data_IF_558785746701
#
_entry.id   IF_558785746701
#
_cell.length_a   1.000
_cell.length_b   1.000
_cell.length_c   1.000
_cell.angle_alpha   90.00
_cell.angle_beta   90.00
_cell.angle_gamma   90.00
#
_symmetry.space_group_name_H-M   'P 1'
#
loop_
_entity.id
_entity.type
_entity.pdbx_description
1 polymer ?
#
# COMPACT_ATOMS: atom_id res chain seq x y z
N UNK A 1 -4.09 -25.12 -4.33
CA UNK A 1 -2.98 -26.62 -4.57
C UNK A 1 -3.05 -27.42 -3.74
N UNK A 2 -3.48 -27.48 -2.41
CA UNK A 2 -4.10 -28.43 -1.41
C UNK A 2 -5.15 -29.52 -1.71
N UNK A 3 -6.29 -28.56 -2.61
CA UNK A 3 -7.57 -29.37 -2.83
C UNK A 3 -7.27 -29.75 -4.45
N UNK A 4 -6.17 -29.66 -5.40
CA UNK A 4 -6.35 -29.81 -6.75
C UNK A 4 -6.20 -31.83 -6.41
N UNK A 5 -7.19 -32.20 -7.38
CA UNK A 5 -6.81 -33.66 -7.66
C UNK A 5 -6.28 -34.15 -8.19
N UNK A 6 -4.97 -33.17 -8.31
CA UNK A 6 -3.80 -33.71 -9.17
C UNK A 6 -2.78 -33.64 -8.41
N UNK A 7 -2.35 -33.02 -7.48
CA UNK A 7 -1.70 -32.77 -6.16
C UNK A 7 -0.18 -32.12 -7.32
N UNK A 8 -0.27 -31.38 -7.91
CA UNK A 8 0.57 -30.90 -8.25
C UNK A 8 1.73 -30.17 -7.71
N UNK A 9 3.01 -30.83 -8.30
CA UNK A 9 4.28 -29.74 -7.60
C UNK A 9 4.82 -28.78 -7.37
N UNK A 10 3.95 -27.57 -8.11
CA UNK A 10 4.22 -26.42 -8.94
C UNK A 10 2.99 -25.79 -8.86
N UNK A 11 3.08 -24.26 -8.31
CA UNK A 11 1.80 -23.66 -9.11
C UNK A 11 1.43 -23.63 -10.62
N UNK A 12 2.77 -23.99 -11.00
CA UNK A 12 2.79 -23.39 -12.52
C UNK A 12 1.99 -24.62 -13.22
N UNK A 13 2.11 -25.81 -12.61
CA UNK A 13 1.00 -26.88 -12.74
C UNK A 13 -0.55 -27.44 -12.16
N UNK A 14 -0.82 -26.38 -11.33
CA UNK A 14 -1.49 -26.79 -10.78
C UNK A 14 -2.88 -26.34 -11.94
N UNK A 15 -4.12 -26.61 -11.32
CA UNK A 15 -5.35 -26.37 -12.07
C UNK A 15 -5.70 -26.71 -13.89
N UNK A 16 -4.46 -27.81 -14.05
CA UNK A 16 -4.59 -27.74 -15.29
C UNK A 16 -3.06 -26.81 -16.38
N UNK A 17 -2.59 -26.36 -15.97
CA UNK A 17 -1.12 -25.93 -16.33
C UNK A 17 -1.49 -23.82 -16.91
N UNK A 18 -0.52 -23.61 -17.68
CA UNK A 18 -0.65 -22.35 -18.39
C UNK A 18 -1.09 -21.34 -17.48
N UNK A 19 -0.61 -20.89 -15.96
CA UNK A 19 -0.84 -19.94 -15.74
C UNK A 19 -2.35 -20.42 -14.24
N UNK A 20 -3.16 -21.09 -14.91
CA UNK A 20 -4.42 -21.36 -13.96
C UNK A 20 -4.42 -21.32 -12.75
N UNK A 21 -2.90 -22.02 -12.30
CA UNK A 21 -2.42 -21.79 -10.80
C UNK A 21 -2.53 -19.79 -10.28
N UNK A 22 -1.69 -19.18 -10.70
CA UNK A 22 -1.47 -18.24 -10.51
C UNK A 22 -3.19 -17.46 -10.72
N UNK A 23 -4.17 -17.53 -11.47
CA UNK A 23 -5.61 -17.27 -11.75
C UNK A 23 -6.03 -17.59 -10.21
N UNK A 24 -6.00 -18.47 -10.19
CA UNK A 24 -6.66 -19.26 -8.95
C UNK A 24 -6.55 -18.30 -7.29
N UNK A 25 -4.40 -18.79 -7.40
CA UNK A 25 -4.11 -17.42 -6.80
C UNK A 25 -4.60 -15.99 -6.63
N UNK A 26 -4.86 -15.24 -7.58
CA UNK A 26 -5.51 -13.86 -7.51
C UNK A 26 -7.02 -13.69 -7.22
N UNK A 27 -7.78 -14.94 -7.37
CA UNK A 27 -9.07 -15.33 -7.26
C UNK A 27 -9.34 -15.42 -5.55
N UNK A 28 -8.08 -16.22 -4.51
CA UNK A 28 -8.03 -15.82 -3.39
C UNK A 28 -8.07 -14.78 -3.12
N UNK A 29 -6.78 -13.78 -3.16
CA UNK A 29 -6.25 -12.26 -2.82
C UNK A 29 -7.80 -11.81 -3.34
N UNK A 30 -8.46 -11.38 -4.22
CA UNK A 30 -9.46 -10.86 -4.10
C UNK A 30 -10.96 -11.08 -3.23
N UNK A 31 -10.89 -12.53 -2.96
CA UNK A 31 -12.38 -13.12 -1.65
C UNK A 31 -11.28 -12.69 -0.26
N UNK A 32 -10.27 -12.37 -0.11
CA UNK A 32 -9.05 -11.91 0.77
C UNK A 32 -9.37 -10.10 1.24
N UNK A 33 -9.23 -9.48 -0.34
CA UNK A 33 -9.91 -8.38 -0.01
C UNK A 33 -11.37 -7.82 0.44
N UNK A 34 -12.21 -8.71 -0.53
CA UNK A 34 -13.55 -8.50 0.04
C UNK A 34 -14.32 -8.74 1.22
N UNK A 35 -13.75 -9.65 2.00
CA UNK A 35 -13.78 -9.93 3.47
C UNK A 35 -12.79 -8.68 4.07
N UNK A 36 -12.29 -8.43 3.69
CA UNK A 36 -11.72 -6.96 4.74
C UNK A 36 -12.99 -5.98 4.07
N UNK A 37 -12.77 -5.50 3.18
CA UNK A 37 -14.40 -4.66 2.95
C UNK A 37 -15.22 -4.67 3.57
N UNK A 38 -15.43 -6.14 3.56
CA UNK A 38 -17.37 -5.93 4.09
C UNK A 38 -16.64 -5.76 5.91
N UNK A 39 -16.01 -5.85 6.58
CA UNK A 39 -15.43 -5.93 7.36
C UNK A 39 -15.07 -4.36 8.31
N UNK A 40 -14.68 -3.51 6.98
CA UNK A 40 -15.07 -2.18 6.94
C UNK A 40 -15.99 -1.63 6.98
N UNK A 41 -17.27 -2.40 6.19
CA UNK A 41 -17.97 -1.79 5.66
C UNK A 41 -19.40 -1.86 7.33
N UNK A 42 -19.26 -2.89 7.27
CA UNK A 42 -19.81 -3.84 8.80
C UNK A 42 -19.58 -3.25 10.40
N UNK A 43 -18.31 -3.25 10.57
CA UNK A 43 -17.64 -3.00 11.84
C UNK A 43 -16.70 -1.67 12.44
N UNK A 44 -16.78 -1.35 11.06
CA UNK A 44 -15.92 0.03 10.94
C UNK A 44 -14.52 -0.09 11.39
N UNK A 45 -14.06 -1.65 11.26
CA UNK A 45 -12.53 -1.59 11.22
C UNK A 45 -11.32 -0.92 10.10
N UNK A 46 -10.62 -0.16 10.49
CA UNK A 46 -9.71 0.40 9.28
C UNK A 46 -8.29 -1.02 9.64
N UNK A 47 -8.58 -1.38 8.07
CA UNK A 47 -7.69 -2.16 8.06
C UNK A 47 -6.33 -2.17 6.87
N UNK A 48 -5.01 -2.19 7.83
CA UNK A 48 -4.05 -2.02 6.69
C UNK A 48 -2.91 -3.07 6.05
N UNK A 49 -3.09 -3.19 4.86
CA UNK A 49 -1.85 -4.05 4.16
C UNK A 49 -0.69 -3.59 4.67
N UNK A 50 0.42 -4.65 4.70
CA UNK A 50 1.59 -4.56 4.85
C UNK A 50 2.41 -5.36 3.88
N UNK A 51 3.58 -4.69 2.86
CA UNK A 51 3.98 -5.76 1.62
C UNK A 51 5.23 -5.00 1.64
N UNK A 52 6.71 -5.85 1.13
CA UNK A 52 7.34 -5.57 0.31
C UNK A 52 7.71 -5.00 -0.53
N UNK A 53 8.28 -3.93 -0.96
CA UNK A 53 8.40 -3.29 -2.62
C UNK A 53 9.37 -4.38 -3.31
N UNK A 54 8.85 -4.42 -4.85
CA UNK A 54 10.09 -5.09 -5.70
C UNK A 54 10.22 -3.84 -6.93
N UNK A 55 11.79 -3.69 -7.24
CA UNK A 55 11.50 -3.08 -8.38
C UNK A 55 11.30 -3.72 -9.58
N UNK A 56 10.28 -3.38 -10.30
CA UNK A 56 10.22 -3.47 -11.96
C UNK A 56 10.49 -2.21 -12.64
N UNK A 57 11.36 -2.98 -13.73
CA UNK A 57 11.34 -2.14 -15.27
C UNK A 57 9.96 -1.77 -15.82
N UNK A 58 9.80 -1.26 -15.99
CA UNK A 58 8.61 -0.42 -16.90
C UNK A 58 9.19 0.26 -17.66
N UNK A 59 8.74 -0.16 -19.37
CA UNK A 59 9.36 0.15 -20.65
C UNK A 59 8.44 0.23 -21.51
N UNK A 60 8.43 1.97 -21.26
CA UNK A 60 7.16 2.62 -21.99
C UNK A 60 7.40 2.90 -23.53
N UNK A 61 7.01 2.83 -24.61
CA UNK A 61 7.33 3.04 -25.84
C UNK A 61 7.49 4.46 -26.34
N UNK A 62 7.00 5.40 -25.33
CA UNK A 62 7.06 6.87 -25.63
C UNK A 62 8.62 7.51 -24.82
N UNK A 63 9.30 6.92 -24.28
CA UNK A 63 10.25 7.61 -23.05
C UNK A 63 11.37 6.22 -22.43
N UNK A 64 12.36 6.83 -21.87
CA UNK A 64 13.36 5.85 -21.73
C UNK A 64 12.68 4.55 -20.98
N UNK A 65 12.86 3.83 -20.69
CA UNK A 65 12.66 2.54 -19.42
C UNK A 65 13.33 3.05 -18.35
N UNK A 66 12.64 3.22 -17.28
CA UNK A 66 12.66 3.60 -16.07
C UNK A 66 12.24 2.58 -14.88
N UNK A 67 12.87 2.12 -13.41
CA UNK A 67 12.57 1.57 -12.71
C UNK A 67 11.56 1.92 -11.69
N UNK A 68 10.43 1.17 -11.41
CA UNK A 68 9.35 1.38 -10.15
C UNK A 68 9.11 0.46 -9.14
N UNK A 69 8.80 1.17 -7.86
CA UNK A 69 8.61 0.35 -6.83
C UNK A 69 7.28 -0.17 -7.16
N UNK A 70 6.90 -1.29 -7.28
CA UNK A 70 5.95 -2.33 -6.97
C UNK A 70 5.13 -2.79 -5.93
N UNK A 71 4.26 -3.40 -5.47
CA UNK A 71 4.43 -4.06 -4.25
C UNK A 71 4.70 -6.07 -4.85
N UNK A 72 5.76 -6.58 -4.25
CA UNK A 72 6.32 -7.68 -4.12
C UNK A 72 5.18 -9.03 -3.95
N UNK A 73 4.55 -9.34 -5.33
CA UNK A 73 3.58 -10.77 -5.00
C UNK A 73 3.67 -10.49 -6.85
N UNK A 74 2.41 -11.61 -7.17
CA UNK A 74 2.53 -11.90 -8.71
C UNK A 74 1.55 -10.97 -8.98
N UNK A 75 2.09 -10.28 -10.41
CA UNK A 75 1.36 -9.56 -10.90
C UNK A 75 0.12 -9.15 -11.18
N UNK A 76 -0.61 -10.31 -11.32
CA UNK A 76 -2.21 -10.86 -11.29
C UNK A 76 -2.76 -10.45 -10.14
N UNK A 77 -2.34 -9.80 -8.92
CA UNK A 77 -2.34 -10.13 -7.55
C UNK A 77 -2.54 -8.83 -7.04
N UNK A 78 -1.44 -7.64 -7.53
CA UNK A 78 -1.37 -6.36 -7.37
C UNK A 78 -2.73 -5.51 -7.74
N UNK A 79 -3.24 -6.05 -8.47
CA UNK A 79 -4.33 -5.06 -8.75
C UNK A 79 -5.29 -4.64 -8.17
N UNK A 80 -5.57 -5.82 -6.97
CA UNK A 80 -6.23 -6.09 -6.01
C UNK A 80 -6.09 -5.08 -4.70
N UNK A 81 -4.80 -4.78 -4.79
CA UNK A 81 -4.50 -4.12 -3.56
C UNK A 81 -4.03 -2.55 -3.99
N UNK A 82 -4.05 -2.49 -5.03
CA UNK A 82 -3.69 -1.22 -5.82
C UNK A 82 -4.75 -0.06 -6.26
N UNK A 83 -5.72 -0.95 -6.48
CA UNK A 83 -6.97 -0.56 -7.31
C UNK A 83 -7.96 -0.51 -6.69
N UNK A 84 -8.57 -1.20 -5.67
CA UNK A 84 -9.78 -1.75 -4.61
C UNK A 84 -9.15 -1.18 -3.03
N UNK A 85 -8.24 -0.15 -3.41
CA UNK A 85 -8.07 0.34 -1.90
C UNK A 85 -8.08 1.98 -1.51
N UNK A 86 -8.42 2.81 -0.70
CA UNK A 86 -8.34 4.17 -0.55
C UNK A 86 -7.14 4.98 -0.19
N UNK A 87 -5.86 4.33 0.05
CA UNK A 87 -4.73 4.46 0.28
C UNK A 87 -3.59 3.59 -0.71
N UNK A 88 -2.80 4.25 -1.25
CA UNK A 88 -1.30 3.27 -1.24
C UNK A 88 -0.52 3.68 -1.00
N UNK A 89 0.43 3.94 -0.34
CA UNK A 89 1.82 4.74 0.47
C UNK A 89 3.13 3.90 0.36
N UNK A 90 3.80 4.75 -0.05
CA UNK A 90 5.67 4.32 -0.73
C UNK A 90 6.18 4.42 0.94
N UNK A 91 6.73 3.93 1.57
CA UNK A 91 7.54 4.35 2.92
C UNK A 91 8.89 3.67 2.25
N UNK A 92 9.87 4.90 2.31
CA UNK A 92 11.21 5.09 1.88
C UNK A 92 12.29 5.64 2.70
N UNK A 93 13.44 5.30 2.90
CA UNK A 93 14.18 6.22 3.52
C UNK A 93 14.89 7.65 3.12
N UNK A 94 14.37 8.64 4.05
CA UNK A 94 14.55 10.38 3.25
C UNK A 94 16.02 10.31 3.62
N UNK A 95 16.21 10.59 1.64
CA UNK A 95 17.70 10.84 1.20
C UNK A 95 17.97 12.17 1.49
N UNK A 96 18.73 12.94 1.56
CA UNK A 96 19.08 14.32 2.00
C UNK A 96 20.49 14.34 0.55
N UNK A 97 20.01 14.85 -0.85
CA UNK A 97 21.88 14.85 -1.15
C UNK A 97 21.76 16.16 -0.83
N UNK A 98 23.16 16.23 0.25
CA UNK A 98 24.23 17.93 0.60
C UNK A 98 25.39 17.72 -0.73
N UNK A 99 25.07 18.31 -1.45
CA UNK A 99 26.94 18.89 -2.19
C UNK A 99 26.61 19.54 -3.16
N UNK A 100 28.01 20.88 -3.02
CA UNK A 100 27.76 21.93 -4.66
C UNK A 100 28.42 21.26 -5.24
N UNK A 101 28.35 20.81 -6.55
CA UNK A 101 29.34 20.23 -7.29
C UNK A 101 28.56 19.16 -7.86
N UNK A 102 29.77 17.94 -8.76
CA UNK A 102 29.65 17.15 -9.32
C UNK A 102 29.40 15.88 -8.28
N UNK A 103 29.80 15.86 -7.02
CA UNK A 103 29.61 14.38 -6.42
C UNK A 103 28.76 14.74 -5.28
N UNK A 104 27.17 14.15 -5.57
CA UNK A 104 26.31 14.50 -4.33
C UNK A 104 26.17 13.38 -3.58
N UNK A 105 26.84 13.49 -1.91
CA UNK A 105 26.84 12.67 -1.17
C UNK A 105 25.34 12.36 -0.85
N UNK A 106 24.86 11.26 -0.28
CA UNK A 106 23.52 11.20 -0.03
C UNK A 106 24.02 10.57 1.25
N UNK A 107 22.81 11.75 2.25
CA UNK A 107 23.52 11.17 3.31
C UNK A 107 21.83 11.13 4.23
N UNK A 108 21.71 9.60 5.06
CA UNK A 108 20.59 9.39 5.24
C UNK A 108 20.33 9.51 7.07
N UNK A 109 19.54 10.27 7.39
CA UNK A 109 19.16 10.87 8.92
C UNK A 109 18.56 9.42 9.36
N UNK A 110 18.25 8.33 8.92
CA UNK A 110 17.11 7.26 9.38
C UNK A 110 15.57 7.92 9.63
N UNK A 111 15.46 9.05 8.99
CA UNK A 111 13.75 9.11 9.27
C UNK A 111 13.47 8.63 8.22
N UNK A 112 12.38 7.84 8.49
CA UNK A 112 11.03 7.93 7.37
C UNK A 112 10.35 8.11 6.63
N UNK A 113 9.87 8.24 5.50
CA UNK A 113 9.23 9.20 4.97
C UNK A 113 7.71 8.13 4.44
N UNK A 114 6.30 8.41 3.64
CA UNK A 114 6.11 7.88 3.42
C UNK A 114 5.35 9.05 2.44
N UNK A 115 5.44 8.41 0.95
CA UNK A 115 5.41 9.07 0.10
C UNK A 115 3.87 8.42 -0.70
N UNK A 116 2.73 9.07 -1.06
CA UNK A 116 1.12 9.16 -1.10
C UNK A 116 0.60 9.23 -2.56
N UNK A 117 1.24 10.31 -2.99
CA UNK A 117 1.27 11.32 -4.18
C UNK A 117 1.61 10.22 -5.64
N UNK A 118 1.06 10.34 -6.60
CA UNK A 118 1.54 10.35 -7.60
C UNK A 118 2.92 10.38 -8.48
N UNK A 119 3.67 9.71 -8.37
CA UNK A 119 4.99 9.68 -8.96
C UNK A 119 5.47 8.66 -9.81
N UNK A 120 6.86 8.73 -10.42
CA UNK A 120 7.06 7.17 -11.89
C UNK A 120 7.71 6.23 -10.98
N UNK A 121 7.95 6.45 -10.04
CA UNK A 121 9.19 5.96 -8.72
C UNK A 121 8.15 4.64 -8.13
N UNK A 122 7.18 4.94 -8.18
CA UNK A 122 6.53 3.97 -7.27
C UNK A 122 5.09 3.79 -7.50
N UNK A 123 4.63 2.62 -7.15
CA UNK A 123 2.49 2.80 -7.56
C UNK A 123 1.76 2.87 -5.87
N UNK A 124 0.99 4.20 -6.22
CA UNK A 124 0.53 5.21 -4.92
C UNK A 124 -0.58 5.60 -5.67
N UNK A 125 -1.84 5.53 -4.86
CA UNK A 125 -3.20 5.82 -4.95
C UNK A 125 -3.77 6.77 -3.61
N UNK A 126 -4.31 8.00 -3.50
CA UNK A 126 -4.33 8.34 -3.08
C UNK A 126 -6.14 9.06 -2.86
N UNK A 127 -7.13 8.56 -2.10
CA UNK A 127 -8.17 9.73 -2.12
C UNK A 127 -8.43 10.39 -1.14
N UNK A 128 -7.41 10.70 -0.22
CA UNK A 128 -7.68 11.83 0.87
C UNK A 128 -6.89 13.21 1.02
N UNK A 129 -6.34 13.15 -0.51
CA UNK A 129 -5.92 14.48 -0.83
C UNK A 129 -3.91 15.04 -0.71
N UNK A 130 -4.01 13.90 0.07
CA UNK A 130 -2.21 13.97 0.35
C UNK A 130 -1.43 14.34 -0.74
N UNK A 131 -0.86 15.67 -0.25
CA UNK A 131 0.12 15.97 -1.49
C UNK A 131 1.39 15.81 -1.94
N UNK A 132 1.76 16.15 0.04
CA UNK A 132 3.40 16.36 0.25
C UNK A 132 3.84 14.73 0.89
N UNK A 133 4.84 14.84 0.93
CA UNK A 133 5.26 13.41 1.47
C UNK A 133 5.44 13.52 3.22
N UNK A 134 4.68 12.49 3.74
CA UNK A 134 4.23 12.50 5.68
C UNK A 134 6.05 11.59 6.03
N UNK A 135 5.88 12.72 7.28
CA UNK A 135 7.25 11.92 7.79
C UNK A 135 6.15 10.76 8.52
N UNK A 136 7.03 9.71 8.74
CA UNK A 136 6.67 8.30 9.17
C UNK A 136 7.01 7.87 10.68
N UNK A 137 7.16 8.59 11.22
CA UNK A 137 7.89 8.69 12.99
C UNK A 137 7.13 7.10 13.40
N UNK A 138 8.50 6.55 14.01
CA UNK A 138 7.76 5.49 14.92
C UNK A 138 6.92 5.82 15.98
N UNK A 139 5.95 5.34 16.28
CA UNK A 139 4.64 4.96 16.97
C UNK A 139 3.89 6.03 16.71
N UNK A 140 3.73 7.12 15.90
CA UNK A 140 2.80 7.73 15.33
C UNK A 140 2.17 7.84 13.72
N UNK A 141 0.73 8.04 14.07
CA UNK A 141 0.17 7.97 12.68
C UNK A 141 0.25 9.36 12.14
N UNK A 142 0.50 9.12 10.27
CA UNK A 142 0.95 10.42 9.96
C UNK A 142 -0.65 11.06 9.03
N UNK A 143 -1.31 9.91 9.39
CA UNK A 143 -2.58 9.90 8.50
C UNK A 143 -4.12 10.70 9.27
N UNK A 144 -3.98 10.69 10.51
CA UNK A 144 -4.54 10.69 11.32
C UNK A 144 -5.39 12.63 11.04
N UNK A 145 -4.88 13.75 10.25
CA UNK A 145 -5.11 15.07 10.18
C UNK A 145 -5.92 14.58 8.44
N UNK A 146 -5.37 14.11 8.06
CA UNK A 146 -6.37 13.80 6.30
C UNK A 146 -7.47 12.59 6.49
N UNK A 147 -7.90 11.40 7.36
CA UNK A 147 -8.75 10.40 7.27
C UNK A 147 -9.81 11.23 8.45
N UNK A 148 -11.10 11.42 8.07
CA UNK A 148 -11.91 11.78 9.05
C UNK A 148 -12.50 10.71 10.19
N UNK A 149 -12.28 9.59 10.19
CA UNK A 149 -12.50 8.62 10.65
C UNK A 149 -11.81 8.79 11.78
N UNK A 150 -10.17 9.32 11.83
CA UNK A 150 -8.98 9.19 12.96
C UNK A 150 -8.78 10.11 13.24
N UNK A 151 -9.61 11.32 13.01
CA UNK A 151 -9.78 12.55 13.74
C UNK A 151 -10.70 12.70 15.11
N UNK A 152 -10.07 12.93 16.12
CA UNK A 152 -10.80 12.73 17.19
C UNK A 152 -12.02 13.86 17.29
N UNK A 153 -13.00 13.01 17.56
CA UNK A 153 -14.12 13.60 17.23
C UNK A 153 -14.51 14.74 18.61
N UNK A 154 -14.63 16.01 18.53
CA UNK A 154 -14.44 17.13 19.65
C UNK A 154 -16.32 17.04 19.84
N UNK A 155 -16.64 15.97 20.84
CA UNK A 155 -17.69 15.88 21.02
C UNK A 155 -17.50 16.30 22.59
N UNK A 156 -17.60 17.91 22.69
CA UNK A 156 -17.94 18.25 24.32
C UNK A 156 -18.47 17.80 24.81
N UNK A 157 -18.40 16.49 25.82
CA UNK A 157 -18.98 15.99 26.96
C UNK A 157 -19.63 17.07 27.54
N UNK A 158 -20.18 17.80 27.51
CA UNK A 158 -21.18 18.42 28.40
C UNK A 158 -21.23 18.01 29.56
N UNK A 159 -21.14 17.75 30.85
CA UNK A 159 -21.50 17.95 31.80
C UNK A 159 -22.63 17.80 32.25
N UNK A 160 -23.01 17.40 31.91
CA UNK A 160 -24.80 17.52 33.00
C UNK A 160 -25.01 17.55 34.17
N UNK A 161 -24.59 19.07 34.37
CA UNK A 161 -24.79 19.52 35.91
C UNK A 161 -26.19 19.04 36.33
N UNK A 162 -26.86 18.09 36.82
CA UNK A 162 -28.19 17.97 37.37
C UNK A 162 -27.77 17.91 39.23
N UNK A 163 -28.27 18.96 39.54
CA UNK A 163 -28.43 19.49 40.74
C UNK A 163 -29.72 19.11 40.86
N UNK A 164 -30.22 18.47 41.77
CA UNK A 164 -31.00 18.17 43.02
C UNK A 164 -31.07 17.46 44.24
#
# INVERSE_FOLDING_TARGET
>A
VLNDPKKPKSINQALGGYGAGHNAVSDMHRMVREAAGWLMAEKGMNIVFIAHALAETVDPPDTDSYTRYSIRMNTRSVAHYSDNVDLVGFIKLRTFTRGDGDVKKATTTGERIITCHPTASHISKNRFGIKEDLIFAEGSNPFVPFIPALQPTTETRKASKQGA
#
